data_IF_956667339072
#
_entry.id   IF_956667339072
#
_cell.length_a   1.000
_cell.length_b   1.000
_cell.length_c   1.000
_cell.angle_alpha   90.00
_cell.angle_beta   90.00
_cell.angle_gamma   90.00
#
_symmetry.space_group_name_H-M   'P 1'
#
loop_
_entity.id
_entity.type
_entity.pdbx_description
1 polymer ?
#
# COMPACT_ATOMS: atom_id res chain seq x y z
N UNK A 1 -16.68 17.32 2.40
CA UNK A 1 -15.48 16.58 2.35
C UNK A 1 -14.59 15.96 1.05
N UNK A 2 -13.71 16.63 0.99
CA UNK A 2 -12.83 16.98 -0.51
C UNK A 2 -13.01 16.16 -1.21
N UNK A 3 -13.15 14.53 -1.13
CA UNK A 3 -13.46 13.45 -1.83
C UNK A 3 -14.68 13.45 -2.32
N UNK A 4 -15.61 14.04 -2.14
CA UNK A 4 -17.08 14.22 -2.36
C UNK A 4 -17.37 15.14 -3.01
N UNK A 5 -16.81 16.37 -3.13
CA UNK A 5 -16.83 17.60 -4.25
C UNK A 5 -16.56 17.43 -5.42
N UNK A 6 -17.50 17.15 -6.44
CA UNK A 6 -17.70 17.73 -7.73
C UNK A 6 -16.62 18.52 -8.28
N UNK A 7 -16.03 20.03 -8.10
CA UNK A 7 -15.41 20.75 -7.68
C UNK A 7 -13.96 21.02 -7.43
N UNK A 8 -13.81 19.62 -6.44
CA UNK A 8 -12.12 19.64 -6.09
C UNK A 8 -11.36 18.90 -7.24
N UNK A 9 -10.09 19.11 -6.87
CA UNK A 9 -9.30 18.18 -7.61
C UNK A 9 -8.29 18.06 -6.35
N UNK A 10 -8.34 16.81 -5.85
CA UNK A 10 -7.82 16.70 -4.52
C UNK A 10 -6.36 16.00 -5.07
N UNK A 11 -5.33 15.90 -4.73
CA UNK A 11 -4.34 14.71 -4.79
C UNK A 11 -3.98 14.24 -4.23
N UNK A 12 -3.79 12.86 -4.97
CA UNK A 12 -4.41 11.60 -3.72
C UNK A 12 -2.62 10.16 -4.13
N UNK A 13 -2.08 10.58 -2.96
CA UNK A 13 -1.04 9.65 -2.75
C UNK A 13 -1.02 8.24 -3.55
N UNK A 14 -0.83 7.79 -4.56
CA UNK A 14 -1.18 6.36 -4.68
C UNK A 14 0.31 5.52 -4.60
N UNK A 15 -0.53 5.16 -3.44
CA UNK A 15 0.26 3.78 -2.70
C UNK A 15 1.24 4.94 -1.96
N UNK A 16 1.08 6.04 -1.42
CA UNK A 16 2.46 6.69 -0.72
C UNK A 16 2.75 7.60 -1.69
N UNK A 17 3.43 8.09 -1.57
CA UNK A 17 4.93 8.42 -2.81
C UNK A 17 5.70 7.25 -3.38
N UNK A 18 5.13 6.67 -3.81
CA UNK A 18 5.45 5.56 -4.90
C UNK A 18 6.70 6.14 -5.73
N UNK A 19 7.00 7.08 -5.74
CA UNK A 19 8.10 7.68 -6.57
C UNK A 19 9.49 8.36 -5.44
N UNK A 20 8.84 8.20 -4.14
CA UNK A 20 10.32 8.41 -3.26
C UNK A 20 10.37 7.68 -2.44
N UNK A 21 9.43 6.71 -2.17
CA UNK A 21 9.60 5.48 -1.08
C UNK A 21 9.46 3.92 -1.94
N UNK A 22 9.13 3.36 -0.91
CA UNK A 22 8.74 1.69 -1.95
C UNK A 22 7.25 1.72 -1.69
N UNK A 23 6.41 1.57 -2.83
CA UNK A 23 4.76 1.75 -2.72
C UNK A 23 4.58 0.78 -1.54
N UNK A 24 3.17 1.31 -1.30
CA UNK A 24 2.55 0.58 0.41
C UNK A 24 3.22 0.18 1.68
N UNK A 25 4.00 0.98 1.73
CA UNK A 25 4.79 1.07 2.83
C UNK A 25 4.86 2.35 3.74
N UNK A 26 5.12 2.10 5.15
CA UNK A 26 4.72 3.21 6.21
C UNK A 26 5.99 4.39 5.36
N UNK A 27 7.33 4.42 5.19
CA UNK A 27 8.21 5.87 4.75
C UNK A 27 7.16 6.11 3.49
N UNK A 28 6.36 5.42 2.42
CA UNK A 28 5.77 6.02 1.36
C UNK A 28 4.38 6.94 1.90
N UNK A 29 3.82 6.52 2.60
CA UNK A 29 2.67 7.28 3.38
C UNK A 29 3.22 8.53 3.92
N UNK A 30 4.23 7.73 4.89
CA UNK A 30 4.68 8.98 5.70
C UNK A 30 5.22 10.28 4.91
N UNK A 31 5.84 9.82 3.74
CA UNK A 31 6.43 11.31 2.69
C UNK A 31 5.39 11.85 2.35
N UNK A 32 4.41 11.15 1.57
CA UNK A 32 3.36 11.78 1.23
C UNK A 32 2.22 12.79 2.20
N UNK A 33 2.48 12.06 3.72
CA UNK A 33 2.00 13.57 4.22
C UNK A 33 2.84 14.40 4.10
N UNK A 34 4.23 14.14 4.01
CA UNK A 34 4.87 15.13 4.67
C UNK A 34 4.92 16.14 3.51
N UNK A 35 4.69 15.53 2.24
CA UNK A 35 4.79 16.71 1.10
C UNK A 35 2.83 17.35 0.82
N UNK A 36 2.32 16.91 2.11
CA UNK A 36 1.23 17.09 2.20
C UNK A 36 -0.45 17.20 1.03
N UNK A 37 -0.13 15.87 0.61
CA UNK A 37 -1.49 15.52 0.07
C UNK A 37 -2.49 15.42 0.58
N UNK A 38 -4.01 15.90 -0.36
CA UNK A 38 -4.89 15.87 0.49
C UNK A 38 -5.87 14.09 0.90
N UNK A 39 -5.29 13.38 0.02
CA UNK A 39 -5.70 11.76 0.73
C UNK A 39 -4.14 10.98 0.35
N UNK A 40 -4.47 9.52 1.08
CA UNK A 40 -3.80 8.60 0.96
C UNK A 40 -4.32 7.76 -0.01
N UNK A 41 -3.47 6.85 -0.66
CA UNK A 41 -4.34 5.68 -1.01
C UNK A 41 -3.52 4.67 -0.76
N UNK A 42 -4.40 3.57 -0.66
CA UNK A 42 -3.06 2.26 -0.48
C UNK A 42 -3.96 0.96 -0.77
N UNK A 43 -3.44 -0.28 -1.68
CA UNK A 43 -4.20 -1.82 -1.76
C UNK A 43 -4.10 -2.24 -0.35
N UNK A 44 -5.42 -3.02 -0.43
CA UNK A 44 -5.25 -4.08 0.93
C UNK A 44 -5.85 -5.49 0.55
N UNK A 45 -4.87 -6.43 0.77
CA UNK A 45 -5.06 -8.08 0.68
C UNK A 45 -4.80 -9.19 1.89
N UNK A 46 -5.12 -10.12 1.82
CA UNK A 46 -6.00 -10.69 2.85
C UNK A 46 -4.72 -11.66 3.03
N UNK A 47 -3.73 -12.23 3.79
CA UNK A 47 -3.07 -13.62 4.17
C UNK A 47 -4.21 -14.77 4.28
N UNK A 48 -3.65 -15.85 4.36
CA UNK A 48 -3.57 -17.12 4.24
C UNK A 48 -4.83 -17.29 5.76
N UNK A 49 -4.59 -16.78 6.94
CA UNK A 49 -5.16 -16.47 8.09
C UNK A 49 -5.68 -15.59 8.53
N UNK A 50 -6.51 -14.79 7.41
CA UNK A 50 -6.98 -13.52 7.47
C UNK A 50 -7.04 -12.14 7.64
N UNK A 51 -5.19 -12.07 7.61
CA UNK A 51 -4.81 -10.84 8.02
C UNK A 51 -4.45 -9.83 6.80
N UNK A 52 -5.33 -8.50 7.21
CA UNK A 52 -5.15 -7.61 6.11
C UNK A 52 -3.66 -6.97 6.11
N UNK A 53 -3.24 -6.87 4.57
CA UNK A 53 -1.51 -6.08 4.67
C UNK A 53 -1.67 -5.68 3.09
N UNK A 54 -0.85 -4.82 3.48
CA UNK A 54 -0.90 -3.18 2.10
C UNK A 54 -0.14 -4.17 0.69
N UNK A 55 -0.47 -4.40 0.02
CA UNK A 55 0.35 -5.31 -1.36
C UNK A 55 -0.89 -4.80 -2.72
N UNK A 56 -0.42 -4.47 -3.47
CA UNK A 56 -0.95 -4.40 -4.57
C UNK A 56 -1.35 -5.57 -5.53
N UNK A 57 -0.42 -6.65 -5.35
CA UNK A 57 -0.38 -7.55 -6.63
C UNK A 57 -1.37 -8.61 -5.69
N UNK A 58 -1.76 -9.95 -6.22
CA UNK A 58 -1.97 -11.19 -5.55
C UNK A 58 -0.62 -11.61 -5.21
N UNK A 59 0.31 -11.42 -5.99
CA UNK A 59 1.87 -12.58 -5.37
C UNK A 59 3.24 -11.21 -4.99
N UNK A 60 4.35 -11.80 -4.39
CA UNK A 60 5.06 -11.26 -3.75
C UNK A 60 5.99 -10.76 -4.69
N UNK A 61 6.14 -11.14 -5.96
CA UNK A 61 7.54 -11.38 -6.49
C UNK A 61 7.76 -10.11 -6.99
N UNK A 62 7.37 -8.62 -7.17
CA UNK A 62 7.50 -7.87 -7.95
C UNK A 62 7.94 -6.64 -6.71
N UNK A 63 7.94 -6.93 -5.23
CA UNK A 63 8.09 -5.80 -4.41
C UNK A 63 8.52 -6.58 -3.16
N UNK A 64 9.00 -7.36 -2.95
CA UNK A 64 9.24 -8.05 -1.56
C UNK A 64 10.71 -8.89 -2.53
N UNK A 65 11.16 -9.76 -1.12
CA UNK A 65 12.29 -11.17 -1.77
C UNK A 65 11.92 -12.31 -1.99
N UNK A 66 10.14 -12.30 -1.22
CA UNK A 66 9.82 -13.45 -1.81
C UNK A 66 8.55 -13.82 -3.19
N UNK A 67 8.86 -15.01 -3.33
CA UNK A 67 7.71 -15.66 -4.78
C UNK A 67 6.34 -16.11 -4.71
N UNK A 68 5.69 -15.99 -5.53
CA UNK A 68 3.98 -17.11 -5.24
C UNK A 68 3.21 -15.95 -4.72
N UNK A 69 2.23 -16.32 -4.32
CA UNK A 69 1.04 -15.80 -3.83
C UNK A 69 0.60 -15.35 -2.21
N UNK A 70 0.48 -14.22 -2.27
CA UNK A 70 0.13 -14.11 -0.84
C UNK A 70 -0.55 -15.18 -0.31
N UNK A 71 -1.91 -15.23 -0.81
CA UNK A 71 -3.25 -16.06 -0.01
C UNK A 71 -2.73 -17.45 0.24
N UNK A 72 -1.11 -17.58 0.16
CA UNK A 72 -0.89 -19.21 0.43
C UNK A 72 0.05 -19.14 1.72
N UNK A 73 0.42 -17.44 2.01
CA UNK A 73 1.05 -17.17 3.24
C UNK A 73 0.31 -17.14 4.73
N UNK A 74 0.44 -17.30 6.09
CA UNK A 74 0.65 -16.87 7.00
C UNK A 74 1.05 -15.63 7.32
N UNK A 75 0.62 -14.38 7.93
CA UNK A 75 0.92 -13.07 8.44
C UNK A 75 2.66 -13.23 9.14
N UNK A 76 2.33 -14.23 10.07
CA UNK A 76 3.76 -14.50 10.51
C UNK A 76 5.10 -14.91 9.64
N UNK A 77 4.64 -15.55 8.48
CA UNK A 77 5.62 -15.82 7.50
C UNK A 77 5.77 -14.99 6.44
N UNK A 78 5.58 -13.58 6.76
CA UNK A 78 5.67 -12.61 5.63
C UNK A 78 6.29 -11.09 7.03
N UNK A 79 6.61 -11.17 7.85
CA UNK A 79 7.40 -10.44 8.53
C UNK A 79 8.77 -10.05 8.30
N UNK A 80 9.14 -10.91 7.85
CA UNK A 80 11.25 -11.32 7.28
C UNK A 80 11.27 -11.23 5.66
N UNK A 81 9.90 -10.81 4.96
CA UNK A 81 9.98 -11.01 3.29
C UNK A 81 10.03 -9.53 2.86
#
# INVERSE_FOLDING_TARGET
MILLDPDARPVIGHRGNRAHAPENTLPALLEAVAIGVDALEFDVQVTRDGTLVLLHDRTLDRTTDATGPLAARAYAELQAV
#
